data_IF_966302368992
#
_entry.id   IF_966302368992
#
_cell.length_a   1.000
_cell.length_b   1.000
_cell.length_c   1.000
_cell.angle_alpha   90.00
_cell.angle_beta   90.00
_cell.angle_gamma   90.00
#
_symmetry.space_group_name_H-M   'P 1'
#
loop_
_entity.id
_entity.type
_entity.pdbx_description
1 polymer ?
#
# COMPACT_ATOMS: atom_id res chain seq x y z
N UNK A 1 3.60 49.57 -35.61
CA UNK A 1 2.87 48.65 -34.56
C UNK A 1 1.38 48.69 -35.28
N UNK A 2 0.71 47.51 -35.55
CA UNK A 2 -0.68 47.54 -35.92
C UNK A 2 -1.63 48.13 -34.21
N UNK A 3 -2.46 48.51 -34.62
CA UNK A 3 -3.15 48.64 -32.94
C UNK A 3 -4.14 47.43 -33.28
N UNK A 4 -4.64 47.39 -31.53
CA UNK A 4 -5.72 46.13 -31.66
C UNK A 4 -7.16 46.68 -32.42
N UNK A 5 -6.96 47.15 -32.64
CA UNK A 5 -7.92 47.88 -33.40
C UNK A 5 -8.31 47.40 -34.84
N UNK A 6 -6.84 47.65 -35.57
CA UNK A 6 -6.75 47.45 -36.85
C UNK A 6 -6.59 45.79 -36.63
N UNK A 7 -6.44 44.98 -35.67
CA UNK A 7 -6.53 43.37 -35.98
C UNK A 7 -7.49 43.09 -35.60
N UNK A 8 -8.29 43.54 -34.87
CA UNK A 8 -10.16 43.51 -34.92
C UNK A 8 -10.89 43.31 -36.07
N UNK A 9 -10.33 44.26 -36.64
CA UNK A 9 -11.03 44.52 -38.46
C UNK A 9 -10.50 43.65 -39.21
N UNK A 10 -9.44 43.55 -39.05
CA UNK A 10 -8.75 42.06 -39.93
C UNK A 10 -9.64 40.85 -39.90
N UNK A 11 -9.54 40.53 -38.01
CA UNK A 11 -9.69 39.34 -37.97
C UNK A 11 -11.45 39.12 -38.35
N UNK A 12 -12.56 40.23 -38.38
CA UNK A 12 -13.30 40.20 -38.16
C UNK A 12 -13.86 40.00 -40.08
N UNK A 13 -12.89 40.52 -41.00
CA UNK A 13 -12.77 40.29 -42.42
C UNK A 13 -12.58 38.99 -42.60
N UNK A 14 -11.64 38.27 -42.09
CA UNK A 14 -11.38 36.90 -42.18
C UNK A 14 -12.49 36.07 -41.59
N UNK A 15 -13.03 36.15 -40.68
CA UNK A 15 -14.43 35.83 -40.49
C UNK A 15 -15.49 35.57 -41.25
N UNK A 16 -15.33 36.72 -41.85
CA UNK A 16 -16.54 36.62 -42.92
C UNK A 16 -16.02 35.99 -44.21
N UNK A 17 -14.92 36.15 -44.47
CA UNK A 17 -14.86 35.24 -45.63
C UNK A 17 -14.54 33.94 -45.64
N UNK A 18 -14.61 33.47 -44.25
CA UNK A 18 -14.52 31.92 -43.74
C UNK A 18 -16.38 31.36 -43.71
N UNK A 19 -16.95 32.24 -43.46
CA UNK A 19 -18.14 31.81 -42.83
C UNK A 19 -19.21 31.95 -44.40
N UNK A 20 -18.54 33.14 -45.26
CA UNK A 20 -19.23 33.32 -46.85
C UNK A 20 -19.14 31.69 -47.57
N UNK A 21 -18.01 30.61 -46.88
CA UNK A 21 -17.94 29.41 -48.18
C UNK A 21 -19.01 28.32 -47.13
N UNK A 22 -19.75 28.56 -46.14
CA UNK A 22 -20.91 27.54 -45.90
C UNK A 22 -20.26 27.20 -44.52
N UNK A 23 -21.51 26.45 -44.31
CA UNK A 23 -21.00 25.15 -42.94
C UNK A 23 -20.21 24.05 -42.68
N UNK A 24 -20.26 23.84 -44.08
CA UNK A 24 -19.25 21.84 -44.59
C UNK A 24 -18.08 22.94 -44.97
N UNK A 25 -17.55 24.06 -45.11
CA UNK A 25 -16.43 24.33 -45.70
C UNK A 25 -15.12 23.41 -44.70
N UNK A 26 -13.95 23.10 -45.40
CA UNK A 26 -12.94 22.47 -44.54
C UNK A 26 -12.29 23.99 -43.81
N UNK A 27 -12.46 25.06 -44.60
CA UNK A 27 -11.71 26.42 -43.86
C UNK A 27 -12.56 26.06 -42.71
N UNK A 28 -13.77 26.27 -42.45
CA UNK A 28 -14.55 26.92 -41.78
C UNK A 28 -14.26 25.33 -39.76
N UNK A 29 -14.10 24.01 -40.67
CA UNK A 29 -14.14 22.80 -39.63
C UNK A 29 -12.23 23.35 -39.16
N UNK A 30 -11.57 24.17 -40.19
CA UNK A 30 -9.89 24.59 -39.62
C UNK A 30 -9.77 25.86 -38.58
N UNK A 31 -10.99 26.51 -38.75
CA UNK A 31 -10.46 27.62 -37.97
C UNK A 31 -11.59 28.02 -36.97
N UNK A 32 -12.12 26.24 -36.93
CA UNK A 32 -12.97 26.48 -35.21
C UNK A 32 -11.80 26.60 -34.10
N UNK A 33 -11.88 27.33 -33.24
CA UNK A 33 -11.42 27.51 -32.09
C UNK A 33 -10.06 29.01 -32.25
N UNK A 34 -9.76 29.24 -34.02
CA UNK A 34 -8.68 29.71 -34.62
C UNK A 34 -9.00 31.31 -33.95
N UNK A 35 -10.06 31.75 -34.36
CA UNK A 35 -11.16 33.05 -34.60
C UNK A 35 -10.85 33.45 -32.83
N UNK A 36 -11.54 32.28 -32.04
CA UNK A 36 -11.53 32.74 -30.08
C UNK A 36 -10.12 33.05 -29.89
N UNK A 37 -8.92 32.02 -30.67
CA UNK A 37 -7.52 32.64 -30.28
C UNK A 37 -7.38 33.93 -30.61
N UNK A 38 -7.25 34.31 -31.63
CA UNK A 38 -6.60 35.13 -32.17
C UNK A 38 -7.47 36.44 -31.48
N UNK A 39 -8.83 36.80 -31.10
CA UNK A 39 -9.30 37.65 -30.04
C UNK A 39 -8.78 37.87 -28.91
N UNK A 40 -8.55 36.39 -27.94
CA UNK A 40 -7.53 36.38 -26.80
C UNK A 40 -5.80 37.17 -26.84
N UNK A 41 -5.49 36.14 -28.34
CA UNK A 41 -4.08 37.29 -28.23
C UNK A 41 -3.85 38.69 -28.65
N UNK A 42 -5.02 39.34 -29.21
CA UNK A 42 -5.38 40.79 -29.60
C UNK A 42 -5.08 41.16 -28.27
N UNK A 43 -6.32 40.90 -26.95
CA UNK A 43 -7.23 41.07 -25.51
C UNK A 43 -5.35 40.96 -24.92
N UNK A 44 -4.80 39.91 -24.99
CA UNK A 44 -4.48 39.86 -23.59
C UNK A 44 -2.81 40.24 -24.36
N UNK A 45 -2.44 41.03 -25.43
CA UNK A 45 -0.93 41.18 -25.93
C UNK A 45 -0.15 39.97 -26.14
N UNK A 46 -0.80 39.10 -26.15
CA UNK A 46 0.22 37.39 -26.36
C UNK A 46 0.22 36.85 -28.30
N UNK A 47 0.95 35.92 -28.23
CA UNK A 47 0.76 35.03 -29.26
C UNK A 47 0.61 33.52 -29.12
N UNK A 48 -0.26 33.42 -28.76
CA UNK A 48 -1.13 31.97 -28.10
C UNK A 48 -1.08 31.22 -29.74
N UNK A 49 -0.74 29.88 -29.58
CA UNK A 49 -0.73 28.96 -30.80
C UNK A 49 -1.40 27.70 -30.30
N UNK A 50 -2.39 27.02 -30.81
CA UNK A 50 -2.87 25.83 -30.73
C UNK A 50 -1.73 24.64 -30.58
N UNK A 51 -0.84 25.06 -31.05
CA UNK A 51 0.24 23.62 -30.61
C UNK A 51 0.73 23.72 -29.46
N UNK A 52 1.15 25.18 -29.12
CA UNK A 52 1.31 25.44 -28.00
C UNK A 52 0.64 25.11 -26.34
N UNK A 53 -0.83 25.43 -26.99
CA UNK A 53 -2.17 25.08 -25.94
C UNK A 53 -2.07 23.79 -25.71
N UNK A 54 -1.72 22.70 -27.06
CA UNK A 54 -2.25 21.37 -26.84
C UNK A 54 -0.77 20.73 -26.15
N UNK A 55 0.38 21.37 -26.38
CA UNK A 55 1.78 20.89 -25.64
C UNK A 55 1.38 20.83 -24.20
N UNK A 56 1.07 22.59 -23.84
CA UNK A 56 0.90 22.49 -22.20
C UNK A 56 -0.02 21.71 -21.71
N UNK A 57 -1.50 21.35 -22.23
CA UNK A 57 -1.97 20.31 -22.10
C UNK A 57 -1.41 19.19 -21.84
N UNK A 58 -0.91 18.27 -23.15
CA UNK A 58 -0.60 17.15 -22.65
C UNK A 58 1.03 17.08 -21.93
N UNK A 59 2.00 17.92 -21.83
CA UNK A 59 2.33 18.23 -20.64
C UNK A 59 1.85 18.31 -18.81
N UNK A 60 0.89 19.11 -19.16
CA UNK A 60 0.14 19.06 -17.99
C UNK A 60 -0.62 17.52 -17.36
N UNK A 61 -1.04 16.75 -18.48
CA UNK A 61 -1.76 15.57 -18.44
C UNK A 61 -0.70 14.51 -17.80
N UNK A 62 0.67 14.67 -18.76
CA UNK A 62 1.52 13.67 -18.08
C UNK A 62 1.92 13.96 -17.25
N UNK A 63 2.53 14.53 -16.64
CA UNK A 63 2.56 15.34 -15.06
C UNK A 63 1.84 14.52 -14.36
N UNK A 64 0.68 14.91 -14.62
CA UNK A 64 -0.71 14.42 -13.58
C UNK A 64 -0.46 13.01 -13.59
N UNK A 65 -0.33 12.04 -14.58
CA UNK A 65 -0.24 10.22 -14.77
C UNK A 65 0.72 9.66 -13.78
N UNK A 66 2.29 11.24 -13.99
CA UNK A 66 3.66 10.40 -13.48
C UNK A 66 3.25 10.70 -11.66
N UNK A 67 2.45 12.25 -11.03
CA UNK A 67 1.99 12.19 -9.88
C UNK A 67 1.29 11.18 -9.33
N UNK A 68 0.21 10.53 -9.49
CA UNK A 68 -0.93 9.52 -9.91
C UNK A 68 0.51 8.12 -9.52
N UNK A 69 0.64 7.70 -10.94
CA UNK A 69 1.96 6.77 -10.89
C UNK A 69 2.93 6.31 -9.75
N UNK A 70 3.23 7.54 -9.10
CA UNK A 70 3.98 7.85 -8.35
C UNK A 70 3.64 7.48 -6.55
N UNK A 71 1.95 8.22 -6.26
CA UNK A 71 1.70 8.41 -5.64
C UNK A 71 0.94 6.33 -5.00
N UNK A 72 0.71 6.13 -6.20
CA UNK A 72 0.44 4.38 -6.08
C UNK A 72 1.67 3.70 -6.02
N UNK A 73 2.84 3.85 -6.34
CA UNK A 73 4.44 3.42 -5.76
C UNK A 73 4.69 3.46 -4.66
N UNK A 74 4.09 4.93 -3.90
CA UNK A 74 4.62 5.15 -2.14
C UNK A 74 3.08 4.58 -1.62
N UNK A 75 2.45 3.95 -1.89
CA UNK A 75 1.03 3.92 -1.30
C UNK A 75 1.10 2.14 -0.91
N UNK A 76 1.95 1.23 -2.36
CA UNK A 76 2.36 -0.14 -2.19
C UNK A 76 3.60 -0.27 -1.91
N UNK A 77 4.76 0.35 -2.21
CA UNK A 77 6.16 0.47 -1.10
C UNK A 77 5.69 0.39 0.43
N UNK A 78 5.14 1.21 0.90
CA UNK A 78 4.24 1.35 2.47
C UNK A 78 3.58 0.25 2.80
N UNK A 79 3.07 -0.48 2.00
CA UNK A 79 2.25 -1.86 2.40
C UNK A 79 2.49 -3.07 2.64
N UNK A 80 3.70 -3.12 1.28
CA UNK A 80 4.95 -4.14 1.33
C UNK A 80 5.76 -3.96 2.88
N UNK A 81 6.39 -3.07 2.96
CA UNK A 81 6.88 -2.49 4.19
C UNK A 81 5.93 -3.20 5.51
N UNK A 82 4.96 -2.84 5.55
CA UNK A 82 3.96 -3.35 6.64
C UNK A 82 3.76 -4.41 6.12
N UNK A 83 3.72 -5.44 5.48
CA UNK A 83 3.56 -6.88 5.38
C UNK A 83 4.82 -7.31 5.83
N UNK A 84 6.47 -6.93 5.54
CA UNK A 84 6.82 -7.46 5.92
C UNK A 84 7.37 -7.33 7.58
N UNK A 85 6.84 -6.66 8.22
CA UNK A 85 7.02 -5.92 9.12
C UNK A 85 5.99 -6.88 10.03
N UNK A 86 5.10 -7.26 9.47
CA UNK A 86 3.98 -8.26 10.46
C UNK A 86 4.89 -9.81 9.97
N UNK A 87 5.10 -10.00 8.90
CA UNK A 87 5.76 -11.35 8.40
C UNK A 87 6.70 -11.63 9.60
N UNK A 88 7.47 -10.41 9.77
CA UNK A 88 8.93 -10.82 10.70
C UNK A 88 8.76 -10.89 12.17
N UNK A 89 7.77 -10.13 12.57
CA UNK A 89 6.79 -10.65 14.01
C UNK A 89 6.37 -12.00 14.20
N UNK A 90 5.75 -12.55 13.11
CA UNK A 90 4.86 -13.75 13.01
C UNK A 90 6.06 -14.62 13.03
N UNK A 91 7.40 -14.50 12.20
CA UNK A 91 8.55 -15.36 12.83
C UNK A 91 8.84 -15.18 14.09
N UNK A 92 9.01 -14.58 14.58
CA UNK A 92 9.39 -13.75 15.70
C UNK A 92 8.68 -14.92 17.05
N UNK A 93 7.91 -14.55 17.28
CA UNK A 93 6.33 -14.83 17.91
C UNK A 93 6.48 -16.87 17.54
N UNK A 94 6.45 -17.49 16.47
CA UNK A 94 6.67 -18.44 16.25
C UNK A 94 7.44 -18.86 16.55
N UNK A 95 8.77 -18.80 16.58
CA UNK A 95 10.51 -19.11 17.30
C UNK A 95 9.97 -19.02 18.39
N UNK A 96 9.67 -18.24 19.32
CA UNK A 96 9.37 -18.26 20.66
C UNK A 96 8.40 -18.95 21.23
N UNK A 97 7.94 -19.29 20.30
CA UNK A 97 6.62 -20.37 20.60
C UNK A 97 7.03 -21.44 20.52
N UNK A 98 8.19 -21.83 19.57
CA UNK A 98 8.29 -23.20 19.48
C UNK A 98 9.78 -23.61 20.88
N UNK A 99 10.24 -22.73 21.43
CA UNK A 99 11.46 -22.75 22.26
C UNK A 99 10.34 -22.91 23.76
N UNK A 100 9.20 -22.29 23.69
CA UNK A 100 8.26 -22.34 24.98
C UNK A 100 7.73 -23.24 25.15
N UNK A 101 7.27 -24.11 24.07
CA UNK A 101 6.88 -25.58 23.81
C UNK A 101 8.32 -26.93 24.54
N UNK A 102 9.05 -26.29 23.80
CA UNK A 102 10.07 -27.40 24.22
C UNK A 102 10.54 -27.49 25.51
N UNK A 103 10.62 -26.67 26.05
CA UNK A 103 10.85 -26.04 27.20
C UNK A 103 9.75 -26.80 28.41
N UNK A 104 8.25 -26.69 28.20
CA UNK A 104 6.86 -27.39 28.03
C UNK A 104 7.56 -28.93 28.54
N UNK A 105 7.52 -29.18 27.44
CA UNK A 105 7.54 -30.38 27.07
C UNK A 105 8.77 -31.36 28.00
N UNK A 106 10.10 -30.39 28.24
CA UNK A 106 11.33 -31.05 29.28
C UNK A 106 10.75 -30.82 30.82
N UNK A 107 9.85 -29.98 31.25
CA UNK A 107 9.49 -29.86 32.46
C UNK A 107 8.73 -30.98 32.99
N UNK A 108 7.61 -31.09 31.38
CA UNK A 108 6.88 -32.65 31.66
C UNK A 108 7.21 -33.74 32.15
N UNK A 109 8.47 -34.12 31.32
CA UNK A 109 9.11 -35.18 31.57
C UNK A 109 10.27 -35.50 32.73
N UNK A 110 10.55 -34.18 33.31
CA UNK A 110 11.28 -34.06 34.71
C UNK A 110 10.16 -34.26 35.59
N UNK A 111 9.34 -33.37 35.78
CA UNK A 111 8.39 -33.75 36.72
C UNK A 111 7.28 -35.03 36.51
N UNK A 112 7.54 -35.89 35.21
CA UNK A 112 6.88 -37.52 35.15
C UNK A 112 8.01 -38.70 36.00
N UNK A 113 9.03 -38.00 35.96
CA UNK A 113 10.31 -38.60 36.34
C UNK A 113 10.22 -38.80 37.79
N UNK A 114 10.42 -37.01 38.39
CA UNK A 114 9.94 -37.07 40.19
C UNK A 114 9.11 -38.07 40.91
N UNK A 115 7.65 -37.84 39.92
CA UNK A 115 6.77 -38.79 40.35
C UNK A 115 6.74 -40.33 40.26
N UNK A 116 7.63 -40.73 39.43
CA UNK A 116 7.97 -42.31 39.38
C UNK A 116 8.75 -42.64 40.97
N UNK A 117 9.96 -42.03 41.11
CA UNK A 117 10.47 -41.71 42.28
C UNK A 117 9.89 -41.61 43.48
N UNK A 118 8.80 -40.24 43.48
CA UNK A 118 8.13 -40.64 45.06
C UNK A 118 7.14 -41.81 44.75
N UNK A 119 6.76 -42.18 44.04
CA UNK A 119 5.54 -43.29 43.68
C UNK A 119 6.30 -44.26 44.40
N UNK A 120 7.59 -45.11 44.18
CA UNK A 120 9.03 -45.99 44.04
C UNK A 120 9.14 -46.21 46.08
N UNK A 121 9.32 -44.84 46.19
CA UNK A 121 9.30 -45.05 48.01
C UNK A 121 8.10 -44.44 48.59
N UNK A 122 7.10 -44.35 48.19
CA UNK A 122 5.72 -44.60 48.89
C UNK A 122 5.69 -46.40 48.88
N UNK A 123 6.33 -46.87 47.77
CA UNK A 123 5.92 -48.37 47.78
C UNK A 123 6.97 -48.63 49.27
N UNK A 124 8.14 -48.79 48.56
CA UNK A 124 9.41 -48.82 49.69
C UNK A 124 8.52 -48.61 51.53
N UNK A 125 8.31 -47.62 51.67
CA UNK A 125 7.60 -47.30 52.84
C UNK A 125 6.54 -47.61 53.39
N UNK A 126 5.93 -47.99 53.06
CA UNK A 126 4.84 -49.26 52.37
C UNK A 126 5.18 -50.63 53.43
N UNK A 127 6.12 -50.91 52.31
CA UNK A 127 6.27 -51.84 52.54
C UNK A 127 7.17 -52.53 54.15
N UNK A 128 8.11 -51.45 54.00
CA UNK A 128 9.01 -51.43 55.56
C UNK A 128 8.20 -51.65 56.77
N UNK A 129 6.76 -50.65 56.62
CA UNK A 129 6.12 -50.36 57.90
C UNK A 129 4.63 -51.80 57.93
N UNK A 130 4.50 -52.36 57.25
CA UNK A 130 4.00 -53.77 56.98
C UNK A 130 4.76 -54.99 57.78
N UNK A 131 6.22 -54.69 57.28
CA UNK A 131 7.23 -55.86 58.03
C UNK A 131 7.38 -54.86 59.54
N UNK A 132 7.38 -53.87 59.69
CA UNK A 132 7.41 -53.69 60.84
C UNK A 132 6.13 -54.16 62.08
N UNK A 133 4.95 -53.92 61.26
CA UNK A 133 3.84 -54.30 61.93
C UNK A 133 3.45 -55.52 61.97
N UNK A 134 4.22 -56.80 61.16
CA UNK A 134 4.01 -58.12 61.27
C UNK A 134 4.99 -58.82 62.27
N UNK A 135 6.19 -58.01 62.22
CA UNK A 135 7.33 -58.35 63.57
C UNK A 135 6.86 -57.94 64.73
N UNK A 136 5.72 -57.06 65.26
CA UNK A 136 5.21 -56.64 66.08
C UNK A 136 3.97 -57.27 66.80
N UNK A 137 3.05 -58.06 65.92
CA UNK A 137 2.09 -58.63 66.10
C UNK A 137 2.76 -60.37 66.47
N UNK A 138 3.58 -60.82 65.47
CA UNK A 138 4.19 -61.79 66.18
C UNK A 138 4.76 -62.10 67.61
N UNK A 139 5.89 -61.08 67.84
CA UNK A 139 6.46 -60.12 69.12
C UNK A 139 5.23 -60.14 70.65
N UNK A 140 4.25 -60.28 70.34
CA UNK A 140 2.69 -59.50 70.99
C UNK A 140 1.81 -61.23 70.93
N UNK A 141 1.86 -61.84 70.30
CA UNK A 141 1.35 -63.64 70.23
C UNK A 141 2.34 -64.37 71.11
#
# INVERSE_FOLDING_TARGET
>A
MTTKEQERKALEEIRQIVADLGEQSYLGSAFTGTFDLAEQNIDFDAAFTMTGQIDVIAEAKAKQATEKMQQELDAVIRERDTLRDTCNRWKETHKSALEANANISQDYLDLRDSHEEIKLEVIRLKAKLYDMMMSQEVAAS
#
